data_IF_720335295617
#
_entry.id   IF_720335295617
#
_cell.length_a   1.000
_cell.length_b   1.000
_cell.length_c   1.000
_cell.angle_alpha   90.00
_cell.angle_beta   90.00
_cell.angle_gamma   90.00
#
_symmetry.space_group_name_H-M   'P 1'
#
loop_
_entity.id
_entity.type
_entity.pdbx_description
1 polymer ?
#
# COMPACT_ATOMS: atom_id res chain seq x y z
N UNK A 1 -15.14 3.14 -5.94
CA UNK A 1 -14.46 3.59 -4.89
C UNK A 1 -13.20 3.88 -5.05
N UNK A 2 -12.48 2.80 -5.38
CA UNK A 2 -11.14 2.51 -5.45
C UNK A 2 -10.62 2.77 -7.07
N UNK A 3 -12.07 2.87 -8.64
CA UNK A 3 -11.39 3.59 -9.50
C UNK A 3 -10.66 4.99 -9.41
N UNK A 4 -11.70 5.78 -8.24
CA UNK A 4 -11.57 7.41 -7.80
C UNK A 4 -10.43 7.71 -7.13
N UNK A 5 -9.86 6.52 -6.50
CA UNK A 5 -8.38 6.32 -5.67
C UNK A 5 -7.57 6.03 -5.96
N UNK A 6 -7.69 5.50 -7.01
CA UNK A 6 -6.22 5.16 -7.64
C UNK A 6 -6.00 5.99 -9.08
N UNK A 7 -6.65 6.45 -9.49
CA UNK A 7 -6.64 7.71 -10.47
C UNK A 7 -7.34 9.12 -9.18
N UNK A 8 -6.23 9.72 -9.33
CA UNK A 8 -7.00 11.05 -8.43
C UNK A 8 -7.57 12.12 -9.24
N UNK A 9 -7.43 12.23 -10.74
CA UNK A 9 -8.26 12.99 -12.11
C UNK A 9 -10.12 13.14 -11.73
N UNK A 10 -10.47 14.13 -11.37
CA UNK A 10 -11.89 13.75 -11.66
C UNK A 10 -12.57 13.16 -12.84
N UNK A 11 -13.32 12.50 -12.80
CA UNK A 11 -14.20 11.70 -14.05
C UNK A 11 -15.45 11.60 -13.97
N UNK A 12 -15.73 12.06 -15.30
CA UNK A 12 -17.31 11.90 -15.75
C UNK A 12 -17.84 10.64 -15.52
N UNK A 13 -19.00 11.08 -15.30
CA UNK A 13 -20.47 9.51 -14.69
C UNK A 13 -20.45 8.48 -15.96
N UNK A 14 -20.24 8.71 -17.22
CA UNK A 14 -20.30 8.06 -18.41
C UNK A 14 -18.62 7.21 -18.66
N UNK A 15 -17.49 8.28 -18.41
CA UNK A 15 -16.30 7.59 -18.11
C UNK A 15 -16.46 6.75 -17.00
N UNK A 16 -16.72 7.04 -15.90
CA UNK A 16 -16.85 5.83 -14.90
C UNK A 16 -17.34 4.86 -14.59
N UNK A 17 -19.29 4.92 -15.70
CA UNK A 17 -19.83 3.79 -15.52
C UNK A 17 -19.20 2.89 -16.82
N UNK A 18 -18.56 3.50 -18.09
CA UNK A 18 -18.27 2.59 -18.76
C UNK A 18 -16.96 1.60 -18.28
N UNK A 19 -16.22 2.24 -17.61
CA UNK A 19 -15.18 1.51 -16.56
C UNK A 19 -15.16 0.37 -16.11
N UNK A 20 -16.82 1.07 -14.99
CA UNK A 20 -17.13 -0.39 -14.23
C UNK A 20 -18.37 -1.18 -14.75
N UNK A 21 -18.48 -0.92 -16.19
CA UNK A 21 -19.55 -2.02 -17.00
C UNK A 21 -21.33 -1.32 -16.08
N UNK A 22 -21.37 -0.41 -15.54
CA UNK A 22 -22.37 0.12 -15.13
C UNK A 22 -23.09 1.01 -16.21
N UNK A 23 -24.61 1.05 -16.37
CA UNK A 23 -25.04 2.04 -16.69
C UNK A 23 -25.15 3.77 -16.07
N UNK A 24 -25.04 4.75 -16.87
CA UNK A 24 -24.80 5.71 -16.48
C UNK A 24 -25.62 6.35 -15.25
N UNK A 25 -27.02 5.80 -15.23
CA UNK A 25 -27.95 6.40 -14.39
C UNK A 25 -27.54 5.37 -12.99
N UNK A 26 -27.41 4.15 -12.92
CA UNK A 26 -27.19 3.62 -11.84
C UNK A 26 -25.58 4.16 -11.25
N UNK A 27 -24.48 4.29 -12.38
CA UNK A 27 -23.36 4.85 -11.72
C UNK A 27 -23.79 6.37 -10.80
N UNK A 28 -24.30 6.89 -11.31
CA UNK A 28 -24.89 8.05 -10.78
C UNK A 28 -25.29 8.01 -9.22
N UNK A 29 -26.37 6.92 -9.19
CA UNK A 29 -27.05 6.35 -7.67
C UNK A 29 -26.07 5.92 -6.59
N UNK A 30 -24.87 5.14 -7.47
CA UNK A 30 -24.02 4.75 -6.61
C UNK A 30 -22.73 5.99 -6.15
N UNK A 31 -22.46 6.76 -7.24
CA UNK A 31 -21.71 8.45 -7.13
C UNK A 31 -22.59 9.34 -5.82
N UNK A 32 -24.10 9.44 -5.96
CA UNK A 32 -24.68 10.01 -5.03
C UNK A 32 -24.70 9.44 -3.39
N UNK A 33 -24.61 7.99 -3.23
CA UNK A 33 -24.35 7.41 -2.16
C UNK A 33 -22.93 7.59 -1.72
N UNK A 34 -21.87 7.74 -2.37
CA UNK A 34 -20.47 7.61 -2.22
C UNK A 34 -20.44 9.19 -1.45
N UNK A 35 -21.08 9.92 -2.43
CA UNK A 35 -20.97 11.57 -2.25
C UNK A 35 -21.66 11.96 -0.55
N UNK A 36 -22.91 11.34 -0.24
CA UNK A 36 -23.66 11.03 1.24
C UNK A 36 -22.55 10.85 2.20
N UNK A 37 -22.14 9.48 1.69
CA UNK A 37 -20.98 9.01 2.76
C UNK A 37 -19.87 10.15 2.99
N UNK A 38 -19.13 10.94 2.20
CA UNK A 38 -18.57 12.20 2.35
C UNK A 38 -17.12 11.66 1.82
N UNK A 39 -17.31 10.61 0.66
CA UNK A 39 -15.92 9.86 0.13
C UNK A 39 -15.93 10.24 -1.24
N UNK A 40 -16.78 11.30 -1.76
CA UNK A 40 -16.72 11.48 -3.34
C UNK A 40 -16.64 13.15 -3.22
N UNK A 41 -16.06 14.22 -3.72
CA UNK A 41 -16.36 15.03 -4.40
C UNK A 41 -17.40 15.47 -5.42
N UNK A 42 -18.11 16.22 -6.04
CA UNK A 42 -19.16 16.50 -7.01
C UNK A 42 -18.56 17.80 -7.40
N UNK A 43 -17.69 18.50 -8.46
CA UNK A 43 -17.24 19.27 -8.97
C UNK A 43 -17.59 19.86 -10.48
N UNK A 44 -17.98 21.05 -10.77
CA UNK A 44 -17.80 21.21 -12.14
C UNK A 44 -16.13 21.66 -12.83
N UNK A 45 -16.63 20.78 -13.90
CA UNK A 45 -15.42 21.10 -15.34
C UNK A 45 -15.69 21.82 -16.16
N UNK A 46 -15.05 23.23 -16.25
CA UNK A 46 -14.88 24.26 -17.11
C UNK A 46 -13.61 23.54 -17.68
N UNK A 47 -14.42 23.76 -18.73
CA UNK A 47 -13.64 23.19 -20.30
C UNK A 47 -12.80 24.76 -20.77
N UNK A 48 -11.64 25.11 -20.94
CA UNK A 48 -11.21 26.27 -21.74
C UNK A 48 -11.71 26.43 -22.95
N UNK A 49 -13.04 26.87 -23.03
CA UNK A 49 -13.76 26.45 -24.62
C UNK A 49 -15.31 26.24 -24.40
N UNK A 50 -15.91 26.56 -25.87
CA UNK A 50 -17.58 26.73 -25.93
C UNK A 50 -17.97 24.86 -25.70
N UNK A 51 -18.46 24.76 -24.28
CA UNK A 51 -19.46 23.51 -24.51
C UNK A 51 -20.33 24.04 -22.87
N UNK A 52 -20.93 22.88 -22.79
CA UNK A 52 -21.89 23.09 -21.51
C UNK A 52 -21.50 22.12 -20.09
N UNK A 53 -21.14 23.24 -19.16
CA UNK A 53 -20.62 22.51 -18.17
C UNK A 53 -20.18 21.09 -17.30
N UNK A 54 -19.58 20.38 -17.42
CA UNK A 54 -19.74 18.94 -16.95
C UNK A 54 -19.46 18.63 -15.72
N UNK A 55 -20.45 18.05 -15.15
CA UNK A 55 -20.30 17.04 -13.16
C UNK A 55 -19.18 16.12 -13.68
N UNK A 56 -18.18 16.25 -12.86
CA UNK A 56 -17.00 14.62 -12.53
C UNK A 56 -17.26 15.02 -11.57
N UNK A 57 -16.82 13.86 -10.97
CA UNK A 57 -16.64 13.44 -9.60
C UNK A 57 -15.01 12.81 -9.44
N UNK A 58 -14.52 13.48 -8.09
CA UNK A 58 -13.30 12.80 -7.47
C UNK A 58 -13.33 12.26 -6.12
N UNK A 59 -12.77 11.39 -5.77
CA UNK A 59 -12.56 11.31 -3.99
C UNK A 59 -12.34 12.23 -3.46
N UNK A 60 -12.99 12.25 -2.24
CA UNK A 60 -12.43 13.22 -1.00
C UNK A 60 -10.48 12.50 -0.72
N UNK A 61 -9.91 12.88 -1.01
CA UNK A 61 -8.67 12.95 -0.67
C UNK A 61 -8.60 13.63 0.27
N UNK A 62 -8.92 12.39 2.46
CA UNK A 62 -8.50 13.47 3.41
C UNK A 62 -6.85 14.39 2.99
N UNK A 63 -7.29 15.74 2.18
CA UNK A 63 -5.60 16.31 2.30
C UNK A 63 -5.52 16.94 3.58
N UNK A 64 -6.87 17.21 4.54
CA UNK A 64 -6.73 17.29 6.21
C UNK A 64 -6.28 16.60 6.76
N UNK A 65 -6.31 15.37 6.79
CA UNK A 65 -6.04 14.29 7.50
C UNK A 65 -4.12 14.22 7.57
N UNK A 66 -4.12 13.59 5.64
CA UNK A 66 -3.24 12.67 5.29
C UNK A 66 -1.61 13.57 5.99
N UNK A 67 -1.55 14.93 5.84
CA UNK A 67 -0.25 15.64 6.63
C UNK A 67 -0.10 15.69 7.87
N UNK A 68 -1.44 15.63 8.64
CA UNK A 68 -0.83 15.58 10.59
C UNK A 68 -0.79 14.22 10.33
N UNK A 69 -0.87 13.06 9.93
CA UNK A 69 -0.90 11.62 10.14
C UNK A 69 1.03 11.47 9.81
N UNK A 70 0.93 12.14 8.39
CA UNK A 70 2.74 11.87 8.19
C UNK A 70 3.29 12.60 9.26
N UNK A 71 2.94 13.95 9.47
CA UNK A 71 4.02 14.56 10.37
C UNK A 71 4.19 14.08 11.83
N UNK A 72 3.09 13.58 12.61
CA UNK A 72 3.15 12.85 13.65
C UNK A 72 4.09 11.20 13.40
N UNK A 73 3.85 10.78 12.52
CA UNK A 73 4.35 9.59 12.11
C UNK A 73 5.86 10.05 11.88
N UNK A 74 6.58 10.89 11.36
CA UNK A 74 7.92 11.33 11.01
C UNK A 74 8.17 11.46 12.80
N UNK A 75 7.71 12.49 13.21
CA UNK A 75 8.06 13.10 14.92
C UNK A 75 8.16 11.81 15.45
N UNK A 76 6.90 10.59 15.54
CA UNK A 76 7.43 9.37 16.22
C UNK A 76 8.83 8.83 15.62
N UNK A 77 8.57 8.47 14.34
CA UNK A 77 10.23 7.87 13.65
C UNK A 77 11.50 8.50 14.14
N UNK A 78 11.58 9.89 14.00
CA UNK A 78 12.59 10.58 14.91
C UNK A 78 13.01 10.50 16.17
N UNK A 79 12.01 10.37 16.78
CA UNK A 79 12.14 9.81 18.46
C UNK A 79 12.08 9.14 18.94
N UNK A 80 12.29 7.30 17.95
CA UNK A 80 12.46 6.00 18.25
C UNK A 80 13.23 5.65 18.81
N UNK A 81 14.23 6.33 18.95
CA UNK A 81 16.41 5.97 19.29
C UNK A 81 16.80 6.92 19.18
N UNK A 82 18.03 7.53 19.77
CA UNK A 82 19.15 8.50 19.56
C UNK A 82 19.84 7.98 17.99
N UNK A 83 19.95 6.53 17.77
CA UNK A 83 20.96 6.25 16.80
C UNK A 83 20.07 5.56 15.59
N UNK A 84 20.55 6.06 14.42
CA UNK A 84 19.66 5.03 13.24
C UNK A 84 19.68 3.55 13.48
N UNK A 85 20.70 2.77 13.79
CA UNK A 85 20.53 1.58 14.11
C UNK A 85 19.72 1.01 15.22
N UNK A 86 19.78 1.38 15.83
CA UNK A 86 19.10 1.80 17.45
C UNK A 86 17.54 1.49 16.53
N UNK A 87 16.66 2.68 16.35
CA UNK A 87 16.35 3.11 15.48
C UNK A 87 15.62 1.88 14.67
N UNK A 88 16.29 1.35 13.83
CA UNK A 88 16.27 0.67 12.82
C UNK A 88 15.90 -1.13 13.75
N UNK A 89 16.49 -1.61 14.51
CA UNK A 89 16.44 -2.60 15.22
C UNK A 89 15.07 -2.61 16.27
N UNK A 90 14.48 -0.96 16.51
CA UNK A 90 13.61 -1.62 17.22
C UNK A 90 12.23 -1.36 16.61
N UNK A 91 12.05 -0.42 15.27
CA UNK A 91 11.78 -0.48 14.03
C UNK A 91 11.36 -1.97 13.95
N UNK A 92 12.25 -2.70 13.44
CA UNK A 92 12.25 -4.21 13.22
C UNK A 92 11.68 -5.21 14.34
N UNK A 93 11.69 -4.74 15.53
CA UNK A 93 10.94 -5.52 16.51
C UNK A 93 9.34 -5.14 16.67
N UNK A 94 9.16 -3.88 16.49
CA UNK A 94 7.45 -3.48 16.09
C UNK A 94 7.33 -3.68 14.92
N UNK A 95 7.58 -4.31 14.05
CA UNK A 95 6.95 -4.76 12.24
C UNK A 95 7.04 -6.19 12.66
N UNK A 96 7.80 -7.08 13.72
CA UNK A 96 7.64 -8.61 14.08
C UNK A 96 6.08 -8.74 14.91
N UNK A 97 6.48 -7.72 16.07
CA UNK A 97 5.12 -7.63 16.57
C UNK A 97 4.04 -7.45 16.42
N UNK A 98 3.77 -6.54 15.04
CA UNK A 98 2.75 -6.57 13.97
C UNK A 98 2.57 -7.58 13.84
N UNK A 99 3.45 -8.22 12.71
CA UNK A 99 3.04 -9.28 12.33
C UNK A 99 2.45 -10.63 12.95
N UNK A 100 2.79 -10.39 14.48
CA UNK A 100 1.96 -11.28 15.77
C UNK A 100 0.19 -11.26 15.97
N UNK A 101 -0.02 -9.96 15.59
CA UNK A 101 -1.17 -9.50 16.10
C UNK A 101 -2.09 -9.41 14.95
N UNK A 102 -1.19 -9.70 13.17
CA UNK A 102 -2.47 -10.13 12.01
C UNK A 102 -3.35 -11.50 12.14
N UNK A 103 -4.17 -11.33 11.94
CA UNK A 103 -5.35 -12.40 11.62
C UNK A 103 -4.90 -12.91 10.24
N UNK A 104 -5.77 -14.08 10.20
CA UNK A 104 -5.47 -14.82 8.62
C UNK A 104 -4.48 -15.08 7.89
N UNK A 105 -3.41 -15.93 9.00
CA UNK A 105 -1.67 -16.01 8.34
C UNK A 105 -2.06 -17.16 8.90
N UNK A 106 -1.94 -18.64 7.77
CA UNK A 106 -2.01 -19.97 8.42
C UNK A 106 -0.44 -20.29 8.96
N UNK A 107 -0.68 -21.26 9.59
CA UNK A 107 0.64 -22.24 9.41
C UNK A 107 0.84 -22.82 8.10
N UNK A 108 2.06 -23.39 7.92
CA UNK A 108 2.08 -23.76 6.00
C UNK A 108 3.46 -24.79 6.19
N UNK A 109 3.49 -25.52 7.26
CA UNK A 109 4.16 -26.60 7.64
C UNK A 109 4.62 -27.36 6.12
N UNK A 110 6.18 -27.15 5.77
CA UNK A 110 6.57 -27.58 4.71
C UNK A 110 5.58 -26.75 3.08
N UNK A 111 5.44 -25.80 3.08
CA UNK A 111 4.74 -25.34 2.14
C UNK A 111 5.74 -24.57 1.08
N UNK A 112 5.92 -24.37 -0.08
CA UNK A 112 6.69 -24.28 -1.29
C UNK A 112 6.65 -22.75 -1.58
N UNK A 113 8.09 -22.89 -1.55
CA UNK A 113 8.57 -21.19 -1.72
C UNK A 113 7.58 -19.97 -2.19
N UNK A 114 6.91 -20.87 -2.93
CA UNK A 114 5.46 -20.57 -4.52
C UNK A 114 4.54 -19.32 -3.51
N UNK A 115 4.03 -21.07 -2.77
CA UNK A 115 3.10 -20.68 -1.59
C UNK A 115 3.57 -19.33 -0.27
N UNK A 116 4.28 -19.47 -0.21
CA UNK A 116 4.79 -18.67 0.73
C UNK A 116 4.73 -17.24 0.20
N UNK A 117 5.57 -16.92 -1.29
CA UNK A 117 5.20 -15.73 -2.09
C UNK A 117 3.92 -15.16 -1.74
N UNK A 118 2.99 -16.16 -2.72
CA UNK A 118 1.76 -15.78 -2.34
C UNK A 118 0.85 -15.35 -1.39
N UNK A 119 1.03 -15.71 -0.28
CA UNK A 119 0.64 -15.53 0.97
C UNK A 119 1.67 -14.06 1.34
N UNK A 120 2.25 -14.04 1.53
CA UNK A 120 3.43 -12.58 1.87
C UNK A 120 2.58 -11.54 1.01
N UNK A 121 2.77 -12.27 -0.63
CA UNK A 121 2.30 -10.94 -1.38
C UNK A 121 0.66 -10.83 -1.12
N UNK A 122 -0.03 -11.00 -0.85
CA UNK A 122 -1.74 -11.38 -0.22
C UNK A 122 -1.57 -10.72 1.10
N UNK A 123 -0.74 -10.04 1.37
CA UNK A 123 -0.54 -10.13 2.97
C UNK A 123 -0.33 -7.97 2.58
N UNK A 124 0.63 -8.15 1.48
CA UNK A 124 1.29 -6.63 1.82
C UNK A 124 0.04 -6.07 0.34
N UNK A 125 -0.69 -6.52 -0.31
CA UNK A 125 -1.90 -6.32 -0.90
C UNK A 125 -2.93 -5.82 -0.19
N UNK A 126 -2.94 -6.25 0.94
CA UNK A 126 -4.20 -6.24 1.70
C UNK A 126 -3.37 -5.04 2.80
N UNK A 127 -2.40 -4.53 2.74
CA UNK A 127 -2.31 -3.58 3.26
C UNK A 127 -1.96 -2.28 2.56
N UNK A 128 -2.15 -2.15 1.53
CA UNK A 128 -1.92 -1.53 -0.24
C UNK A 128 -0.61 -1.20 -0.58
N UNK A 129 0.43 -1.87 -0.44
CA UNK A 129 1.60 -2.19 -1.35
C UNK A 129 1.75 -2.15 -2.57
N UNK A 130 0.42 -2.65 -3.55
CA UNK A 130 0.38 -2.99 -4.51
C UNK A 130 1.50 -3.86 -4.86
N UNK A 131 1.64 -5.43 -4.74
CA UNK A 131 2.90 -5.95 -5.09
C UNK A 131 2.51 -6.96 -6.18
N UNK A 132 3.83 -7.00 -6.84
CA UNK A 132 3.49 -7.90 -8.07
C UNK A 132 4.90 -9.01 -7.72
N UNK A 133 4.42 -10.34 -7.92
CA UNK A 133 5.31 -11.33 -7.82
C UNK A 133 6.10 -11.49 -8.73
N UNK A 134 7.52 -11.45 -8.35
CA UNK A 134 8.34 -11.72 -9.64
C UNK A 134 9.26 -12.86 -9.45
N UNK A 135 9.60 -13.51 -10.60
CA UNK A 135 10.62 -15.00 -10.98
C UNK A 135 12.10 -14.50 -11.13
N UNK A 136 13.24 -14.71 -10.62
CA UNK A 136 14.50 -14.32 -10.82
C UNK A 136 15.55 -15.68 -10.55
N UNK A 137 16.38 -15.74 -10.91
CA UNK A 137 17.55 -16.59 -11.13
C UNK A 137 18.12 -17.01 -9.83
N UNK A 138 17.78 -15.65 -8.41
CA UNK A 138 17.94 -15.64 -7.38
C UNK A 138 17.07 -16.16 -6.06
N UNK A 139 15.99 -16.55 -6.97
CA UNK A 139 14.71 -16.87 -6.10
C UNK A 139 13.25 -16.23 -6.34
N UNK A 140 12.16 -16.17 -5.78
CA UNK A 140 11.48 -15.46 -5.79
C UNK A 140 11.76 -13.94 -4.94
N UNK A 141 10.83 -12.68 -6.14
CA UNK A 141 11.00 -11.51 -5.47
C UNK A 141 9.35 -10.90 -5.58
N UNK A 142 9.13 -9.88 -4.53
CA UNK A 142 7.72 -9.41 -4.71
C UNK A 142 8.58 -8.12 -4.73
N UNK A 143 8.15 -7.18 -5.99
CA UNK A 143 7.92 -5.47 -6.22
C UNK A 143 6.84 -4.68 -5.53
N UNK A 144 7.09 -4.29 -4.63
CA UNK A 144 6.11 -3.34 -3.45
C UNK A 144 6.10 -1.63 -4.80
N UNK A 145 5.28 -1.39 -5.37
CA UNK A 145 4.75 -0.49 -6.16
C UNK A 145 4.21 0.76 -5.14
N UNK A 146 3.29 0.69 -4.66
CA UNK A 146 2.63 1.39 -3.31
C UNK A 146 2.85 1.85 -2.10
N UNK A 147 4.22 1.86 -1.48
CA UNK A 147 4.11 2.06 0.00
C UNK A 147 3.21 2.69 0.24
N UNK A 148 2.43 2.89 1.40
CA UNK A 148 1.42 3.55 1.79
C UNK A 148 1.62 4.74 2.64
N UNK A 149 3.37 4.74 3.28
CA UNK A 149 3.93 5.43 4.22
C UNK A 149 5.29 5.74 3.24
N UNK A 150 5.27 6.18 2.53
CA UNK A 150 6.17 6.53 1.72
C UNK A 150 6.56 7.86 1.76
N UNK A 151 5.60 8.74 1.99
CA UNK A 151 6.27 10.33 2.40
C UNK A 151 7.55 10.64 3.67
N UNK A 152 6.97 9.45 4.95
CA UNK A 152 7.92 9.44 6.21
C UNK A 152 8.76 8.72 5.77
N UNK A 153 8.87 7.60 5.03
CA UNK A 153 9.95 6.11 4.73
C UNK A 153 10.94 6.69 3.40
N UNK A 154 10.73 8.15 3.06
CA UNK A 154 12.06 8.76 2.40
C UNK A 154 12.74 9.36 3.46
N UNK A 155 12.03 10.23 4.40
CA UNK A 155 12.76 10.93 5.92
C UNK A 155 13.29 10.06 6.87
N UNK A 156 12.22 9.20 6.78
CA UNK A 156 13.15 8.05 7.76
C UNK A 156 13.38 6.50 7.47
N UNK A 157 13.88 6.25 6.57
CA UNK A 157 13.76 4.71 5.78
C UNK A 157 14.43 3.87 6.89
N UNK A 158 14.99 4.35 7.36
CA UNK A 158 15.64 3.53 8.77
C UNK A 158 14.57 2.72 9.47
N UNK A 159 13.51 3.90 9.74
CA UNK A 159 12.46 2.99 11.10
C UNK A 159 11.22 2.91 9.85
N UNK A 160 10.60 3.16 8.89
CA UNK A 160 9.52 2.89 8.04
C UNK A 160 9.82 1.41 7.05
N UNK A 161 11.00 1.42 6.78
CA UNK A 161 11.41 -0.11 5.95
C UNK A 161 11.90 -1.11 6.66
N UNK A 162 12.44 -1.11 7.78
CA UNK A 162 12.86 -1.56 9.09
C UNK A 162 11.29 -2.29 9.51
N UNK A 163 10.69 -1.53 9.84
CA UNK A 163 9.13 -2.01 10.52
C UNK A 163 8.11 -3.09 9.13
N UNK A 164 8.84 -2.32 8.12
CA UNK A 164 8.13 -3.84 7.04
C UNK A 164 8.76 -5.07 6.82
N UNK A 165 10.54 -4.73 7.08
CA UNK A 165 11.24 -5.95 7.44
C UNK A 165 10.81 -6.42 8.45
N UNK A 166 10.87 -6.54 9.78
CA UNK A 166 10.15 -7.32 11.07
C UNK A 166 8.75 -7.60 10.41
N UNK A 167 7.64 -7.15 9.34
CA UNK A 167 6.45 -7.48 9.55
C UNK A 167 6.74 -8.41 8.58
N UNK A 168 7.64 -8.29 7.76
CA UNK A 168 7.66 -9.63 6.57
C UNK A 168 8.22 -11.03 7.64
N UNK A 169 9.42 -10.60 7.95
CA UNK A 169 10.23 -11.74 9.06
C UNK A 169 8.99 -12.34 9.86
N UNK A 170 8.51 -12.06 10.65
CA UNK A 170 7.07 -11.96 11.12
C UNK A 170 6.72 -13.17 11.07
N UNK A 171 6.38 -12.48 9.37
CA UNK A 171 5.27 -13.16 8.62
C UNK A 171 5.15 -14.73 8.10
N UNK A 172 7.15 -14.82 7.70
CA UNK A 172 7.34 -15.49 6.97
C UNK A 172 7.78 -16.96 8.39
N UNK A 173 8.19 -16.37 9.46
CA UNK A 173 8.29 -17.10 10.69
C UNK A 173 7.42 -17.72 11.15
N UNK A 174 5.79 -17.07 11.16
CA UNK A 174 4.13 -17.92 11.13
C UNK A 174 3.99 -19.05 10.10
N UNK A 175 4.51 -18.57 8.97
CA UNK A 175 4.13 -19.29 7.91
C UNK A 175 5.13 -20.85 7.73
N UNK A 176 6.28 -20.69 9.10
CA UNK A 176 7.13 -21.87 9.10
C UNK A 176 8.07 -21.71 7.77
N UNK A 177 8.37 -20.46 6.72
CA UNK A 177 8.89 -20.54 6.08
C UNK A 177 10.69 -20.50 6.73
N UNK A 178 11.73 -21.13 6.23
CA UNK A 178 12.99 -20.90 6.82
C UNK A 178 14.21 -20.04 6.37
N UNK A 179 13.26 -19.15 5.03
CA UNK A 179 13.80 -18.25 4.12
C UNK A 179 14.09 -16.44 5.23
N UNK A 180 15.16 -16.05 4.87
CA UNK A 180 15.71 -14.80 5.44
C UNK A 180 15.22 -13.91 4.41
N UNK A 181 14.34 -13.03 4.57
CA UNK A 181 13.91 -12.22 3.70
C UNK A 181 14.98 -11.04 3.45
N UNK A 182 15.11 -10.24 2.73
CA UNK A 182 15.58 -9.04 2.45
C UNK A 182 14.78 -8.13 1.73
N UNK A 183 14.72 -6.53 2.14
CA UNK A 183 14.00 -5.94 2.03
C UNK A 183 14.94 -4.87 0.92
N UNK A 184 14.92 -4.48 -0.16
CA UNK A 184 15.74 -2.82 -0.75
C UNK A 184 14.65 -2.00 -1.15
N UNK A 185 14.71 -1.02 -0.37
CA UNK A 185 14.02 0.00 -0.66
C UNK A 185 14.04 0.84 -1.53
N UNK A 186 13.43 1.48 -2.40
CA UNK A 186 13.37 2.87 -3.12
C UNK A 186 14.81 2.41 -5.07
N UNK A 187 14.80 0.79 -4.94
CA UNK A 187 15.19 0.25 -6.53
C UNK A 187 15.12 1.44 -7.36
N UNK A 188 13.63 1.82 -7.22
CA UNK A 188 13.24 3.08 -8.09
C UNK A 188 12.46 4.10 -7.60
N UNK A 189 11.80 5.09 -7.29
CA UNK A 189 11.08 5.88 -7.47
C UNK A 189 10.16 5.53 -6.36
N UNK A 190 9.11 4.62 -6.85
CA UNK A 190 8.11 4.12 -6.26
C UNK A 190 8.37 2.49 -5.84
N UNK A 191 9.28 2.08 -6.14
CA UNK A 191 9.71 0.64 -6.73
C UNK A 191 9.95 0.45 -4.56
N UNK A 192 9.71 -0.96 -4.23
CA UNK A 192 10.52 -1.29 -3.16
C UNK A 192 10.77 -2.80 -3.64
N UNK A 193 12.05 -3.43 -3.24
CA UNK A 193 12.29 -4.95 -3.79
C UNK A 193 12.23 -6.02 -2.66
N UNK A 194 11.20 -6.79 -2.42
CA UNK A 194 11.26 -7.92 -1.30
C UNK A 194 12.48 -9.33 -2.51
N UNK A 195 13.37 -9.83 -1.64
CA UNK A 195 13.79 -10.77 -2.14
C UNK A 195 13.64 -11.94 -0.78
N UNK A 196 13.08 -13.47 -1.58
CA UNK A 196 13.09 -14.15 -0.48
C UNK A 196 13.89 -15.47 -0.94
N UNK A 197 15.39 -15.10 -0.13
CA UNK A 197 16.10 -16.24 -0.21
C UNK A 197 15.36 -17.79 -0.78
N UNK A 198 16.85 -18.46 -1.31
CA UNK A 198 16.25 -19.74 -1.34
C UNK A 198 16.33 -20.39 -0.44
N UNK A 199 15.66 -21.36 0.32
CA UNK A 199 15.97 -22.42 1.68
C UNK A 199 17.09 -22.81 1.53
N UNK A 200 17.63 -22.82 2.54
CA UNK A 200 19.20 -23.58 2.67
C UNK A 200 18.69 -24.83 3.05
#
# INVERSE_FOLDING_TARGET
>A
MELLQSDSTARDVHDLGATVGLHPSTARSHLEILRRAGLVVRRTHRHDGRGRPRTVYAAVESQHGRGHYEGLAALLAAGLADTADERAARAEQIGEQWAAQLSGVPTLDGAADEEVAVHVSGLFERLGFAPELRTSEAGRQIALHACPFRPVAREHPEVVCAVHLGLLRGTLARLGATTTPQLTPFVEPELCMVRLGARE
#
